data_IF_994787995174
#
_entry.id   IF_994787995174
#
_cell.length_a   1.000
_cell.length_b   1.000
_cell.length_c   1.000
_cell.angle_alpha   90.00
_cell.angle_beta   90.00
_cell.angle_gamma   90.00
#
_symmetry.space_group_name_H-M   'P 1'
#
loop_
_entity.id
_entity.type
_entity.pdbx_description
1 polymer ?
#
# COMPACT_ATOMS: atom_id res chain seq x y z
N UNK A 1 12.09 -20.06 -13.81
CA UNK A 1 11.76 -18.35 -14.27
C UNK A 1 10.35 -18.40 -14.06
N UNK A 2 9.57 -17.42 -13.47
CA UNK A 2 8.41 -17.66 -13.11
C UNK A 2 7.51 -17.65 -14.02
N UNK A 3 8.05 -17.05 -15.35
CA UNK A 3 6.67 -16.89 -17.16
C UNK A 3 6.82 -18.51 -17.35
N UNK A 4 7.89 -19.35 -17.40
CA UNK A 4 7.63 -20.73 -17.74
C UNK A 4 7.31 -21.60 -16.56
N UNK A 5 7.50 -21.44 -15.42
CA UNK A 5 7.12 -22.47 -14.02
C UNK A 5 5.40 -22.38 -14.20
N UNK A 6 4.82 -20.79 -14.80
CA UNK A 6 3.05 -20.92 -14.80
C UNK A 6 2.78 -21.09 -16.31
N UNK A 7 3.60 -21.65 -17.46
CA UNK A 7 3.15 -21.86 -18.45
C UNK A 7 2.80 -23.71 -18.68
N UNK A 8 4.20 -24.13 -17.55
CA UNK A 8 3.86 -25.87 -17.37
C UNK A 8 2.69 -26.04 -16.29
N UNK A 9 2.39 -25.54 -15.32
CA UNK A 9 1.24 -25.59 -15.05
C UNK A 9 -0.13 -25.22 -15.46
N UNK A 10 -0.25 -24.13 -16.14
CA UNK A 10 -1.40 -24.76 -17.22
C UNK A 10 -1.21 -25.50 -18.12
N UNK A 11 -0.25 -25.92 -18.45
CA UNK A 11 -0.67 -26.91 -19.42
C UNK A 11 -1.35 -28.36 -18.99
N UNK A 12 -0.51 -28.28 -18.01
CA UNK A 12 -1.19 -29.72 -16.97
C UNK A 12 -2.72 -29.64 -16.53
N UNK A 13 -2.93 -28.97 -16.68
CA UNK A 13 -4.08 -28.24 -16.44
C UNK A 13 -5.36 -28.68 -17.46
N UNK A 14 -6.80 -28.92 -17.24
CA UNK A 14 -7.79 -29.56 -18.39
C UNK A 14 -8.08 -28.60 -19.59
N UNK A 15 -7.82 -28.97 -20.64
CA UNK A 15 -7.95 -27.84 -22.28
C UNK A 15 -9.49 -26.60 -21.57
N UNK A 16 -10.39 -27.63 -20.58
CA UNK A 16 -12.06 -26.72 -20.56
C UNK A 16 -12.09 -26.28 -19.42
N UNK A 17 -11.86 -24.98 -19.01
CA UNK A 17 -11.50 -24.61 -17.71
C UNK A 17 -11.81 -23.03 -17.62
N UNK A 18 -12.66 -22.67 -16.73
CA UNK A 18 -12.88 -21.56 -16.71
C UNK A 18 -11.47 -20.90 -16.06
N UNK A 19 -10.66 -19.44 -16.39
CA UNK A 19 -9.56 -19.16 -15.97
C UNK A 19 -9.61 -17.59 -15.63
N UNK A 20 -9.13 -16.71 -14.45
CA UNK A 20 -9.53 -15.55 -14.26
C UNK A 20 -8.15 -15.25 -13.75
N UNK A 21 -7.83 -14.24 -14.16
CA UNK A 21 -6.61 -13.42 -14.43
C UNK A 21 -6.63 -11.91 -13.65
N UNK A 22 -6.08 -11.45 -12.28
CA UNK A 22 -6.30 -10.05 -11.92
C UNK A 22 -4.85 -9.74 -11.47
N UNK A 23 -4.70 -8.19 -11.87
CA UNK A 23 -3.67 -7.41 -12.19
C UNK A 23 -3.67 -5.94 -11.90
N UNK A 24 -3.31 -5.20 -11.12
CA UNK A 24 -3.26 -3.78 -10.62
C UNK A 24 -3.12 -3.17 -11.74
N UNK A 25 -1.91 -3.80 -12.57
CA UNK A 25 -1.33 -2.84 -13.56
C UNK A 25 -1.49 -3.65 -14.91
N UNK A 26 -2.36 -3.53 -16.10
CA UNK A 26 -2.13 -4.24 -17.41
C UNK A 26 -1.34 -3.36 -18.58
N UNK A 27 0.40 -3.62 -18.35
CA UNK A 27 1.18 -3.22 -19.37
C UNK A 27 0.65 -3.75 -21.40
N UNK A 28 1.06 -2.91 -21.88
CA UNK A 28 0.96 -3.28 -23.39
C UNK A 28 1.47 -4.80 -23.21
N UNK A 29 2.76 -5.19 -23.04
CA UNK A 29 3.87 -6.08 -23.23
C UNK A 29 3.40 -7.71 -22.81
N UNK A 30 1.93 -7.24 -21.26
CA UNK A 30 1.25 -8.63 -21.31
C UNK A 30 0.23 -8.43 -21.73
N UNK A 31 -0.49 -8.09 -22.10
CA UNK A 31 -2.00 -8.50 -23.04
C UNK A 31 -1.84 -9.60 -23.86
N UNK A 32 -0.74 -9.66 -24.99
CA UNK A 32 -0.74 -10.70 -25.70
C UNK A 32 -0.47 -12.34 -25.31
N UNK A 33 0.49 -12.59 -23.52
CA UNK A 33 0.24 -13.54 -23.22
C UNK A 33 -0.81 -13.93 -22.44
N UNK A 34 -1.84 -12.99 -21.84
CA UNK A 34 -2.78 -13.41 -21.15
C UNK A 34 -4.05 -13.45 -22.14
N UNK A 35 -3.87 -13.13 -23.35
CA UNK A 35 -5.03 -13.57 -24.42
C UNK A 35 -4.37 -15.42 -24.85
N UNK A 36 -2.97 -15.68 -24.62
CA UNK A 36 -3.01 -17.11 -25.12
C UNK A 36 -3.53 -18.14 -23.83
N UNK A 37 -3.55 -17.58 -22.52
CA UNK A 37 -4.26 -18.49 -21.63
C UNK A 37 -5.80 -18.55 -21.41
N UNK A 38 -6.15 -17.73 -21.92
CA UNK A 38 -7.41 -17.11 -22.16
C UNK A 38 -8.48 -17.61 -23.18
N UNK A 39 -9.89 -17.92 -23.45
CA UNK A 39 -10.56 -18.10 -24.37
C UNK A 39 -11.78 -17.08 -24.59
N UNK A 40 -11.68 -16.20 -25.37
CA UNK A 40 -12.59 -14.75 -25.30
C UNK A 40 -13.04 -14.28 -23.91
N UNK A 41 -11.90 -13.79 -23.21
CA UNK A 41 -11.94 -13.14 -21.88
C UNK A 41 -12.54 -12.26 -21.93
N UNK A 42 -13.84 -11.76 -20.90
CA UNK A 42 -14.85 -10.59 -20.63
C UNK A 42 -13.39 -9.96 -19.73
N UNK A 43 -13.52 -8.61 -20.30
CA UNK A 43 -12.16 -7.78 -19.80
C UNK A 43 -13.32 -6.57 -19.07
N UNK A 44 -13.04 -6.54 -17.81
CA UNK A 44 -13.54 -5.61 -16.89
C UNK A 44 -12.25 -4.85 -16.29
N UNK A 45 -12.24 -4.13 -16.35
CA UNK A 45 -11.61 -2.52 -16.24
C UNK A 45 -12.02 -1.59 -15.19
N UNK A 46 -12.04 -2.22 -14.15
CA UNK A 46 -11.94 -1.19 -12.64
C UNK A 46 -11.09 -0.10 -12.79
N UNK A 47 -11.31 0.69 -13.98
CA UNK A 47 -10.59 2.26 -13.92
C UNK A 47 -11.50 2.89 -12.93
N UNK A 48 -10.35 2.91 -11.83
CA UNK A 48 -10.72 4.16 -11.39
C UNK A 48 -10.24 5.26 -11.82
N UNK A 49 -11.30 5.75 -12.56
CA UNK A 49 -11.49 7.24 -13.05
C UNK A 49 -11.18 8.48 -12.25
N UNK A 50 -11.53 8.04 -11.04
CA UNK A 50 -11.54 9.89 -10.21
C UNK A 50 -10.62 9.41 -8.98
N UNK A 51 -9.22 8.82 -8.91
CA UNK A 51 -8.52 9.11 -8.31
C UNK A 51 -6.88 8.90 -8.66
N UNK A 52 -6.64 9.54 -9.64
CA UNK A 52 -5.56 10.36 -9.15
C UNK A 52 -4.66 10.89 -8.80
N UNK A 53 -4.78 10.70 -7.51
CA UNK A 53 -3.99 11.70 -6.17
C UNK A 53 -3.37 12.97 -6.44
N UNK A 54 -4.08 14.23 -6.90
CA UNK A 54 -3.34 15.22 -7.60
C UNK A 54 -2.97 15.83 -6.05
N UNK A 55 -1.79 16.45 -6.46
CA UNK A 55 -1.10 16.37 -5.45
C UNK A 55 -1.59 18.30 -5.27
N UNK A 56 -2.73 19.04 -5.98
CA UNK A 56 -2.88 20.19 -6.19
C UNK A 56 -3.36 20.75 -4.98
N UNK A 57 -2.77 21.46 -4.70
CA UNK A 57 -2.99 22.43 -3.35
C UNK A 57 -2.69 21.69 -1.66
N UNK A 58 -2.10 20.57 -2.07
CA UNK A 58 -1.49 20.06 -1.07
C UNK A 58 -0.32 20.75 -0.70
N UNK A 59 0.03 21.56 1.11
CA UNK A 59 1.23 22.14 1.20
C UNK A 59 2.33 21.04 2.11
N UNK A 60 3.21 21.01 1.23
CA UNK A 60 4.34 20.01 1.57
C UNK A 60 5.22 20.72 1.89
N UNK A 61 6.14 19.98 3.14
CA UNK A 61 7.53 20.54 3.21
C UNK A 61 8.26 19.59 4.45
N UNK A 62 9.24 19.64 3.91
CA UNK A 62 10.17 18.21 4.18
C UNK A 62 11.52 18.80 5.72
N UNK A 63 11.77 18.49 6.52
CA UNK A 63 12.80 18.70 7.38
C UNK A 63 14.01 17.49 7.54
N UNK A 64 15.37 18.45 6.97
CA UNK A 64 16.29 17.18 7.33
C UNK A 64 16.81 16.99 9.02
N UNK A 65 16.40 15.92 9.85
CA UNK A 65 17.29 15.88 10.92
C UNK A 65 17.76 14.46 11.20
N UNK A 66 18.47 14.10 11.74
CA UNK A 66 18.48 12.99 12.54
C UNK A 66 17.96 11.95 13.09
N UNK A 67 18.03 10.96 13.09
CA UNK A 67 16.88 9.63 13.52
C UNK A 67 16.37 9.95 15.07
N UNK A 68 17.86 9.75 15.81
CA UNK A 68 17.41 10.39 17.38
C UNK A 68 16.76 11.56 17.64
N UNK A 69 16.42 12.76 17.07
CA UNK A 69 15.92 13.91 16.88
C UNK A 69 14.47 13.84 16.58
N UNK A 70 14.08 12.71 15.89
CA UNK A 70 13.16 12.95 15.06
C UNK A 70 11.37 13.01 16.02
N UNK A 71 11.46 12.24 17.08
CA UNK A 71 10.49 12.11 18.18
C UNK A 71 10.35 12.97 18.91
N UNK A 72 11.95 13.96 19.17
CA UNK A 72 11.45 15.27 19.87
C UNK A 72 10.98 16.07 18.79
N UNK A 73 11.37 16.23 17.64
CA UNK A 73 10.99 17.39 16.39
C UNK A 73 9.27 16.98 16.63
N UNK A 74 9.25 15.80 16.48
CA UNK A 74 7.46 15.07 15.85
C UNK A 74 6.74 15.98 16.94
N UNK A 75 7.01 15.55 18.43
CA UNK A 75 6.20 16.52 19.27
C UNK A 75 5.92 17.85 19.79
N UNK A 76 7.36 18.63 19.08
CA UNK A 76 7.20 19.95 19.12
C UNK A 76 6.54 20.00 17.62
N UNK A 77 5.77 19.53 16.85
CA UNK A 77 5.51 19.75 15.57
C UNK A 77 3.95 19.26 16.26
N UNK A 78 3.26 18.25 16.94
CA UNK A 78 2.16 18.24 17.33
C UNK A 78 1.62 19.15 18.25
N UNK A 79 2.53 19.71 19.05
CA UNK A 79 2.14 21.07 20.09
C UNK A 79 1.97 22.51 19.57
N UNK A 80 2.74 22.50 18.62
CA UNK A 80 2.74 24.17 17.57
C UNK A 80 1.35 24.11 16.66
N UNK A 81 1.05 22.70 16.14
CA UNK A 81 0.25 22.23 15.11
C UNK A 81 -1.06 22.82 15.26
N UNK A 82 -2.35 23.03 15.14
CA UNK A 82 -3.33 22.81 15.15
C UNK A 82 -3.99 21.59 14.35
N UNK A 83 -4.04 21.02 14.68
CA UNK A 83 -5.28 19.82 13.76
C UNK A 83 -6.31 18.87 14.45
N UNK A 84 -6.95 18.07 13.86
CA UNK A 84 -7.56 17.18 13.90
C UNK A 84 -7.74 16.08 14.16
N UNK A 85 -7.08 15.56 13.30
CA UNK A 85 -6.07 13.91 13.14
C UNK A 85 -4.95 13.78 12.39
N UNK A 86 -4.50 12.97 13.03
CA UNK A 86 -2.74 13.06 12.28
C UNK A 86 -2.46 11.68 11.45
N UNK A 87 -2.43 11.27 10.59
CA UNK A 87 -1.58 10.11 10.29
C UNK A 87 0.20 10.02 10.11
N UNK A 88 1.11 9.24 10.39
CA UNK A 88 2.52 8.95 11.11
C UNK A 88 2.43 7.89 10.74
N UNK A 89 3.64 7.65 8.94
CA UNK A 89 4.20 6.53 8.51
C UNK A 89 5.44 6.12 9.22
N UNK A 90 5.82 5.48 9.38
CA UNK A 90 6.93 4.60 10.24
C UNK A 90 7.14 3.31 9.39
N UNK A 91 8.72 3.01 9.07
CA UNK A 91 9.21 2.22 8.11
C UNK A 91 8.86 0.24 9.15
N UNK A 92 8.74 0.67 9.89
CA UNK A 92 9.35 -0.99 10.86
C UNK A 92 7.73 -1.06 11.72
N UNK A 93 7.28 -2.19 11.97
CA UNK A 93 6.27 -2.53 13.03
C UNK A 93 6.68 -2.25 14.06
N UNK A 94 7.89 -2.53 14.71
CA UNK A 94 8.74 -2.21 15.63
C UNK A 94 8.60 -1.01 16.19
N UNK A 95 9.01 0.18 14.96
CA UNK A 95 8.79 1.73 15.07
C UNK A 95 7.10 2.23 15.48
N UNK A 96 5.87 1.63 14.89
CA UNK A 96 4.86 2.02 14.94
C UNK A 96 4.24 1.62 16.67
N UNK A 97 4.81 0.75 16.93
CA UNK A 97 4.57 0.43 18.52
C UNK A 97 5.59 1.04 19.39
N UNK A 98 6.89 1.31 19.15
CA UNK A 98 7.23 2.38 20.28
C UNK A 98 6.96 3.28 20.43
N UNK A 99 6.78 4.36 18.94
CA UNK A 99 6.20 5.48 18.59
C UNK A 99 4.53 5.84 19.17
N UNK A 100 3.43 4.46 19.15
CA UNK A 100 2.37 4.58 19.66
C UNK A 100 2.38 5.07 21.30
N UNK A 101 3.23 3.85 21.91
CA UNK A 101 3.85 4.02 23.26
C UNK A 101 3.87 5.39 24.04
N UNK A 102 4.93 6.10 23.10
CA UNK A 102 5.40 7.56 23.42
C UNK A 102 4.76 8.58 23.12
N UNK A 103 3.89 8.48 22.41
CA UNK A 103 2.34 9.34 22.18
C UNK A 103 1.24 8.92 23.36
N UNK A 104 1.27 8.25 23.46
CA UNK A 104 0.51 7.75 24.76
C UNK A 104 0.65 7.84 26.19
N UNK A 105 2.07 8.29 26.14
CA UNK A 105 2.75 8.74 27.18
C UNK A 105 2.87 10.18 27.64
N UNK A 106 2.95 10.52 26.83
CA UNK A 106 2.74 12.03 25.93
C UNK A 106 1.16 12.39 26.47
N UNK A 107 0.73 11.76 26.58
CA UNK A 107 -1.19 11.74 26.39
C UNK A 107 -1.70 12.34 25.77
N UNK A 108 -1.39 11.82 23.93
CA UNK A 108 -2.09 11.51 22.89
C UNK A 108 -2.34 10.45 23.04
N UNK A 109 -3.77 10.51 22.46
CA UNK A 109 -4.43 9.29 22.35
C UNK A 109 -3.92 8.82 20.61
N UNK A 110 -3.26 7.92 20.52
CA UNK A 110 -2.84 7.09 19.68
C UNK A 110 -3.03 5.49 19.25
N UNK A 111 -2.96 5.31 18.11
CA UNK A 111 -3.56 3.69 17.54
C UNK A 111 -1.99 3.43 16.58
N UNK A 112 -1.54 2.62 16.66
CA UNK A 112 -0.98 2.02 15.99
C UNK A 112 -1.61 0.70 15.14
N UNK A 113 -1.32 1.18 13.59
CA UNK A 113 -1.95 -0.14 12.52
C UNK A 113 -0.57 -0.24 11.87
N UNK A 114 -0.44 -1.95 12.00
CA UNK A 114 0.55 -2.35 11.27
C UNK A 114 0.32 -3.77 10.59
N UNK A 115 1.50 -4.28 9.39
CA UNK A 115 1.37 -5.43 9.11
C UNK A 115 1.13 -6.68 9.72
N UNK A 116 1.38 -6.83 10.88
CA UNK A 116 1.18 -7.96 11.85
C UNK A 116 -0.31 -7.90 12.51
N UNK A 117 -1.18 -6.92 12.11
CA UNK A 117 -2.61 -6.98 12.74
C UNK A 117 -3.29 -7.95 11.97
N UNK A 118 -4.65 -8.52 12.16
CA UNK A 118 -5.13 -9.50 11.47
C UNK A 118 -6.42 -8.35 10.39
N UNK A 119 -6.32 -9.02 9.45
CA UNK A 119 -6.91 -7.99 8.54
C UNK A 119 -8.32 -7.52 8.94
N UNK A 120 -9.06 -8.55 9.68
CA UNK A 120 -10.39 -7.58 10.33
C UNK A 120 -10.31 -6.52 11.69
N UNK A 121 -9.24 -6.54 11.94
CA UNK A 121 -8.84 -5.60 12.86
C UNK A 121 -8.52 -4.34 12.53
#
# INVERSE_FOLDING_TARGET
DMCQDVQQFFLATPHSKQVMMFSATLSKDIRPICKKFMQIPLKIYVLDNEAKLTLHGLQQHFVKINEAAKNCKLNDLLDTLEFNQVCIFVKSVLQAVQLDQLLRDCNFPSIAIHLGLGQEE
#
